data_IF_051571697487
#
_entry.id   IF_051571697487
#
_cell.length_a   1.000
_cell.length_b   1.000
_cell.length_c   1.000
_cell.angle_alpha   90.00
_cell.angle_beta   90.00
_cell.angle_gamma   90.00
#
_symmetry.space_group_name_H-M   'P 1'
#
loop_
_entity.id
_entity.type
_entity.pdbx_description
1 polymer ?
#
# COMPACT_ATOMS: atom_id res chain seq x y z
N UNK A 1 -1.25 -5.76 -19.88
CA UNK A 1 -1.32 -4.58 -18.71
C UNK A 1 0.49 -4.15 -19.20
N UNK A 2 0.96 -2.81 -19.06
CA UNK A 2 1.86 -2.20 -19.09
C UNK A 2 3.30 -2.96 -18.53
N UNK A 3 4.35 -2.71 -18.75
CA UNK A 3 5.04 -3.56 -18.15
C UNK A 3 5.83 -2.93 -16.60
N UNK A 4 4.96 -1.31 -16.32
CA UNK A 4 5.04 -1.17 -15.19
C UNK A 4 4.09 -1.19 -13.83
N UNK A 5 3.14 -2.65 -14.58
CA UNK A 5 2.54 -2.74 -13.65
C UNK A 5 2.62 -4.53 -13.65
N UNK A 6 3.41 -4.88 -14.13
CA UNK A 6 4.88 -6.07 -13.77
C UNK A 6 4.71 -6.35 -12.33
N UNK A 7 4.31 -7.63 -12.00
CA UNK A 7 4.06 -8.02 -10.48
C UNK A 7 5.00 -7.70 -9.76
N UNK A 8 6.17 -7.88 -10.38
CA UNK A 8 7.74 -7.85 -9.66
C UNK A 8 7.70 -6.48 -9.06
N UNK A 9 7.38 -5.08 -10.24
CA UNK A 9 7.22 -3.91 -10.12
C UNK A 9 6.97 -3.64 -9.05
N UNK A 10 5.25 -4.23 -8.95
CA UNK A 10 4.17 -3.75 -7.95
C UNK A 10 5.15 -4.07 -6.25
N UNK A 11 5.64 -5.45 -6.53
CA UNK A 11 6.39 -5.66 -4.98
C UNK A 11 7.89 -4.85 -4.67
N UNK A 12 8.55 -4.50 -5.59
CA UNK A 12 9.62 -3.52 -5.40
C UNK A 12 9.52 -2.19 -4.86
N UNK A 13 8.18 -1.82 -5.11
CA UNK A 13 7.61 -0.64 -5.29
C UNK A 13 6.57 -0.25 -3.61
N UNK A 14 6.09 -1.87 -2.98
CA UNK A 14 5.46 -2.25 -1.97
C UNK A 14 6.92 -2.07 -0.55
N UNK A 15 7.75 -2.56 -1.13
CA UNK A 15 8.95 -2.82 -0.09
C UNK A 15 10.01 -1.06 0.10
N UNK A 16 9.65 -0.53 -1.36
CA UNK A 16 10.25 0.58 -1.44
C UNK A 16 9.14 1.63 -0.13
N UNK A 17 8.14 2.00 -0.26
CA UNK A 17 7.18 2.07 0.53
C UNK A 17 7.24 1.88 1.72
N UNK A 18 7.72 0.69 2.27
CA UNK A 18 7.42 0.24 3.67
C UNK A 18 8.62 1.06 4.06
N UNK A 19 10.00 0.77 3.78
CA UNK A 19 11.29 1.48 4.06
C UNK A 19 11.05 3.01 3.89
N UNK A 20 10.28 3.39 3.11
CA UNK A 20 10.24 5.15 3.10
C UNK A 20 9.59 5.09 4.39
N UNK A 21 8.75 4.73 4.40
CA UNK A 21 7.23 5.01 5.84
C UNK A 21 7.80 4.78 7.25
N UNK A 22 9.04 3.48 7.15
CA UNK A 22 9.71 3.54 8.46
C UNK A 22 10.71 4.61 8.84
N UNK A 23 11.03 5.12 7.71
CA UNK A 23 12.32 6.01 8.06
C UNK A 23 12.25 7.08 9.20
N UNK A 24 12.97 7.27 9.84
CA UNK A 24 13.34 8.13 11.09
C UNK A 24 14.47 9.22 10.99
N UNK A 25 13.95 9.92 12.03
CA UNK A 25 15.03 11.71 11.71
C UNK A 25 15.19 11.50 13.39
N UNK A 26 16.56 12.18 13.67
CA UNK A 26 16.60 12.86 14.62
C UNK A 26 16.61 13.99 14.73
N UNK A 27 15.70 14.76 15.60
CA UNK A 27 15.17 15.93 15.69
C UNK A 27 15.81 16.89 17.01
N UNK A 28 16.84 17.26 16.49
CA UNK A 28 17.26 17.97 18.21
C UNK A 28 16.82 18.90 18.70
N UNK A 29 15.46 19.63 18.80
CA UNK A 29 14.82 20.63 19.10
C UNK A 29 13.79 19.56 19.99
N UNK A 30 13.22 18.38 19.46
CA UNK A 30 12.09 17.76 20.47
C UNK A 30 12.76 16.74 21.10
N UNK A 31 14.54 16.37 21.35
CA UNK A 31 15.23 15.57 21.69
C UNK A 31 14.78 14.15 21.54
N UNK A 32 14.43 13.78 20.60
CA UNK A 32 13.85 12.64 19.80
C UNK A 32 13.80 12.28 18.42
N UNK A 33 13.60 11.00 17.94
CA UNK A 33 13.82 10.94 16.57
C UNK A 33 12.17 10.67 16.02
N UNK A 34 12.05 11.55 14.90
CA UNK A 34 10.95 11.43 14.29
C UNK A 34 10.41 10.71 13.48
N UNK A 35 9.13 10.42 13.28
CA UNK A 35 8.88 9.09 12.70
C UNK A 35 7.60 9.82 11.50
N UNK A 36 7.65 9.66 10.22
CA UNK A 36 6.33 9.35 9.68
C UNK A 36 4.73 9.87 10.13
N UNK A 37 4.32 9.58 10.92
CA UNK A 37 3.26 9.78 11.82
C UNK A 37 3.55 10.64 12.73
N UNK A 38 4.51 11.37 12.85
CA UNK A 38 4.58 12.50 13.52
C UNK A 38 4.59 14.09 12.88
N UNK A 39 4.64 14.20 11.66
CA UNK A 39 4.77 15.08 10.64
C UNK A 39 3.66 15.05 9.67
N UNK A 40 2.99 13.23 9.44
CA UNK A 40 2.28 13.25 8.20
C UNK A 40 1.04 13.88 8.50
N UNK A 41 0.08 14.02 6.98
CA UNK A 41 -1.32 14.73 6.96
C UNK A 41 -1.87 12.87 7.37
N UNK A 42 -2.37 13.43 8.70
CA UNK A 42 -3.70 12.27 8.48
C UNK A 42 -4.89 12.63 8.42
N UNK A 43 -5.96 12.61 7.08
CA UNK A 43 -7.34 13.13 7.04
C UNK A 43 -8.57 12.63 8.26
N UNK A 44 -8.66 11.52 8.32
CA UNK A 44 -9.58 10.56 9.22
C UNK A 44 -9.17 10.48 11.20
N UNK A 45 -8.06 10.36 11.60
CA UNK A 45 -7.30 10.72 12.75
C UNK A 45 -5.87 11.80 12.78
N UNK A 46 -6.50 13.31 12.69
CA UNK A 46 -4.99 14.17 12.87
C UNK A 46 -4.95 13.92 14.50
N UNK A 47 -5.50 13.86 15.58
CA UNK A 47 -4.94 14.14 16.74
C UNK A 47 -3.69 13.19 17.24
N UNK A 48 -4.09 11.46 16.79
CA UNK A 48 -3.10 10.53 17.36
C UNK A 48 -2.89 9.71 16.31
N UNK A 49 -2.56 9.94 15.22
CA UNK A 49 -2.25 9.23 14.24
C UNK A 49 -1.38 8.04 14.18
N UNK A 50 -2.08 6.45 14.08
CA UNK A 50 -0.79 5.71 13.26
C UNK A 50 -0.99 5.83 12.09
N UNK A 51 0.49 5.25 11.58
CA UNK A 51 1.12 4.99 10.75
C UNK A 51 0.65 4.43 9.35
N UNK A 52 -0.42 3.88 9.92
CA UNK A 52 -1.78 3.70 8.44
C UNK A 52 -3.14 4.79 8.47
N UNK A 53 -2.39 5.83 8.96
CA UNK A 53 -3.91 7.16 9.04
C UNK A 53 -2.87 8.07 8.45
N UNK A 54 -1.67 8.08 7.79
CA UNK A 54 -1.04 9.09 7.15
C UNK A 54 -1.12 8.68 5.75
N UNK A 55 -1.70 9.81 5.25
CA UNK A 55 -2.05 9.66 3.86
C UNK A 55 -0.67 9.97 2.49
N UNK A 56 -1.30 8.50 2.30
CA UNK A 56 0.14 8.00 1.50
C UNK A 56 -0.57 7.57 -0.52
N UNK A 57 -0.41 8.09 -1.16
CA UNK A 57 -1.33 7.56 -2.16
C UNK A 57 -0.20 6.95 -3.66
N UNK A 58 -0.55 5.67 -3.51
CA UNK A 58 -0.03 4.51 -4.08
C UNK A 58 -0.76 3.70 -5.04
N UNK A 59 -0.50 2.96 -6.14
CA UNK A 59 -1.16 1.90 -6.56
C UNK A 59 -1.43 0.86 -5.50
N UNK A 60 -0.23 0.66 -4.58
CA UNK A 60 -0.28 -0.06 -3.65
C UNK A 60 -1.34 -0.52 -2.98
N UNK A 61 -1.97 0.60 -2.62
CA UNK A 61 -2.81 1.35 -1.70
C UNK A 61 -4.01 0.64 -2.06
N UNK A 62 -4.29 -0.11 -3.25
CA UNK A 62 -5.67 -0.74 -3.78
C UNK A 62 -5.69 -1.90 -2.71
N UNK A 63 -4.52 -2.78 -2.43
CA UNK A 63 -4.13 -3.73 -1.78
C UNK A 63 -3.91 -3.86 -0.48
N UNK A 64 -4.46 -2.31 0.54
CA UNK A 64 -3.86 -1.58 1.75
C UNK A 64 -2.45 -1.40 1.84
N UNK A 65 -1.89 -1.88 0.89
CA UNK A 65 -0.14 -2.13 0.93
C UNK A 65 0.53 -2.91 1.98
N UNK A 66 -0.40 -4.28 1.05
CA UNK A 66 -0.36 -5.73 1.84
C UNK A 66 0.22 -6.84 0.58
N UNK A 67 1.22 -7.22 0.91
CA UNK A 67 2.08 -8.27 -0.22
C UNK A 67 1.38 -9.40 -0.35
N UNK A 68 0.26 -10.07 1.19
CA UNK A 68 -0.76 -11.27 0.62
C UNK A 68 -1.15 -10.72 -0.32
N UNK A 69 -1.95 -9.78 0.14
CA UNK A 69 -3.28 -9.54 -0.66
C UNK A 69 -3.30 -9.11 -2.17
N UNK A 70 -1.78 -8.34 -2.59
CA UNK A 70 -1.30 -8.49 -3.72
C UNK A 70 -1.14 -10.22 -4.48
N UNK A 71 -0.57 -10.99 -3.83
CA UNK A 71 -0.89 -12.44 -3.96
C UNK A 71 -1.62 -12.81 -4.27
N UNK A 72 -2.74 -12.59 -3.66
CA UNK A 72 -3.82 -13.37 -3.66
C UNK A 72 -4.11 -13.80 -5.21
N UNK A 73 -4.78 -14.89 -5.20
CA UNK A 73 -5.70 -15.73 -6.31
C UNK A 73 -6.83 -16.29 -5.55
N UNK A 74 -7.75 -16.31 -6.54
CA UNK A 74 -8.86 -17.04 -6.22
C UNK A 74 -9.52 -17.70 -7.26
N UNK A 75 -10.96 -18.82 -7.16
CA UNK A 75 -11.34 -19.32 -7.83
C UNK A 75 -12.71 -18.72 -8.32
N UNK A 76 -13.28 -18.34 -9.42
CA UNK A 76 -14.43 -17.55 -9.56
C UNK A 76 -15.44 -18.76 -10.23
N UNK A 77 -16.48 -18.85 -10.25
CA UNK A 77 -17.39 -19.81 -10.68
C UNK A 77 -18.93 -18.36 -10.65
N UNK A 78 -19.05 -18.16 -11.42
CA UNK A 78 -20.49 -17.11 -11.58
C UNK A 78 -21.63 -17.18 -12.44
N UNK A 79 -21.33 -18.25 -13.03
CA UNK A 79 -22.80 -18.68 -13.88
C UNK A 79 -21.79 -18.57 -15.79
N UNK A 80 -20.45 -17.61 -15.34
CA UNK A 80 -19.87 -17.78 -16.86
C UNK A 80 -18.74 -18.99 -16.99
N UNK A 81 -17.39 -18.58 -17.54
CA UNK A 81 -16.01 -19.30 -17.43
C UNK A 81 -15.58 -19.29 -16.22
N UNK A 82 -15.69 -20.15 -15.73
CA UNK A 82 -14.83 -20.27 -14.55
C UNK A 82 -13.58 -20.34 -15.10
N UNK A 83 -12.60 -19.50 -13.59
CA UNK A 83 -11.75 -18.78 -14.04
C UNK A 83 -10.71 -18.43 -12.74
N UNK A 84 -9.63 -18.26 -12.49
CA UNK A 84 -8.64 -18.11 -11.52
C UNK A 84 -8.58 -16.71 -11.88
N UNK A 85 -8.86 -15.49 -10.77
CA UNK A 85 -8.85 -14.26 -10.78
C UNK A 85 -7.93 -13.52 -9.95
N UNK A 86 -7.06 -12.90 -9.85
CA UNK A 86 -6.06 -12.35 -9.39
C UNK A 86 -5.87 -10.83 -9.13
N UNK A 87 -4.61 -9.82 -8.96
CA UNK A 87 -4.67 -8.60 -8.33
C UNK A 87 -5.12 -7.73 -9.48
N UNK A 88 -4.96 -8.59 -11.01
CA UNK A 88 -4.90 -7.69 -12.31
C UNK A 88 -7.05 -7.18 -12.26
N UNK A 89 -7.50 -8.14 -12.04
CA UNK A 89 -8.77 -8.20 -11.80
C UNK A 89 -9.53 -7.31 -10.81
N UNK A 90 -8.78 -7.26 -9.38
CA UNK A 90 -9.09 -6.37 -8.26
C UNK A 90 -8.60 -4.71 -8.80
N UNK A 91 -7.31 -4.50 -9.53
CA UNK A 91 -6.87 -3.36 -10.04
C UNK A 91 -8.12 -2.69 -11.01
N UNK A 92 -8.51 -3.49 -12.08
CA UNK A 92 -9.19 -3.34 -13.09
C UNK A 92 -10.92 -2.79 -11.98
N UNK A 93 -10.78 -3.33 -11.27
CA UNK A 93 -12.28 -2.94 -10.57
C UNK A 93 -12.42 -1.70 -9.88
N UNK A 94 -10.76 -1.37 -9.44
CA UNK A 94 -10.44 -0.21 -7.94
C UNK A 94 -10.37 1.23 -9.01
N UNK A 95 -9.66 0.73 -10.17
CA UNK A 95 -9.44 1.81 -10.69
C UNK A 95 -10.89 2.76 -11.59
#
# INVERSE_FOLDING_TARGET
FSGVLAQDVLWALLELQERLAATTAWAPKSGRNVTLRDVCYAPLNPTEPGLGDCCVNSVTQYFQNNGSRLALTALQDDGKIKGTVDWRDHLIYCV
#
